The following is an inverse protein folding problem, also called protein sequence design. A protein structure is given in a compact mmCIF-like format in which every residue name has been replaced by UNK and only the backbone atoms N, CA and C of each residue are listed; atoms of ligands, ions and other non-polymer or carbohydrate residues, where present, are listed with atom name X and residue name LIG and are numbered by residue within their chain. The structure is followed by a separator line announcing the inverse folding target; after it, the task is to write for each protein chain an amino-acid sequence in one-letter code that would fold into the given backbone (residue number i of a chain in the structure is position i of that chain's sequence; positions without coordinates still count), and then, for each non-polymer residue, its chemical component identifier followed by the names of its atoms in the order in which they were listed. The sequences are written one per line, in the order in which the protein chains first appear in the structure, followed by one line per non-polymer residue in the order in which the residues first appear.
data_IF_999008096315
#
_entry.id   IF_999008096315
#
_cell.length_a   1.000
_cell.length_b   1.000
_cell.length_c   1.000
_cell.angle_alpha   90.00
_cell.angle_beta   90.00
_cell.angle_gamma   90.00
#
_symmetry.space_group_name_H-M   'P 1'
#
loop_
_entity.id
_entity.type
_entity.pdbx_description
1 polymer ?
#
# COMPACT_ATOMS: atom_id res chain seq x y z
N UNK A 1 39.43 -0.16 2.84
CA UNK A 1 39.99 1.52 2.70
C UNK A 1 39.17 2.11 1.13
N UNK A 2 39.02 1.92 -0.01
CA UNK A 2 39.12 2.31 -1.71
C UNK A 2 37.40 2.44 -0.93
N UNK A 3 36.78 1.53 -0.90
CA UNK A 3 35.28 1.88 -1.15
C UNK A 3 34.85 2.08 0.46
N UNK A 4 35.71 2.37 1.41
CA UNK A 4 35.39 3.22 2.49
C UNK A 4 35.53 5.09 2.10
N UNK A 5 36.36 5.00 1.31
CA UNK A 5 36.69 6.45 0.87
C UNK A 5 35.86 7.14 -0.14
N UNK A 6 35.52 6.25 -0.80
CA UNK A 6 34.44 6.36 -2.15
C UNK A 6 33.09 6.58 -0.82
N UNK A 7 32.92 5.97 -0.32
CA UNK A 7 31.59 6.01 0.46
C UNK A 7 31.27 7.54 1.37
N UNK A 8 32.71 7.16 2.20
CA UNK A 8 32.55 8.66 2.97
C UNK A 8 32.71 9.70 1.96
N UNK A 9 33.49 9.90 0.83
CA UNK A 9 33.25 11.03 -0.17
C UNK A 9 32.13 11.25 -0.70
N UNK A 10 31.26 10.34 -0.84
CA UNK A 10 29.51 10.51 -1.75
C UNK A 10 29.15 11.13 -0.34
N UNK A 11 28.97 10.57 0.81
CA UNK A 11 28.01 11.13 1.85
C UNK A 11 28.62 12.49 2.51
N UNK A 12 29.91 12.78 2.11
CA UNK A 12 30.20 14.28 2.70
C UNK A 12 29.80 14.95 1.53
N UNK A 13 29.66 14.67 0.52
CA UNK A 13 29.32 15.53 -0.51
C UNK A 13 27.91 15.94 -0.71
N UNK A 14 26.46 14.85 -0.43
CA UNK A 14 25.36 14.50 -0.28
C UNK A 14 25.04 15.66 1.02
N UNK A 15 25.50 15.73 1.91
CA UNK A 15 26.05 15.77 3.13
C UNK A 15 26.27 17.65 3.49
N UNK A 16 26.10 18.18 2.27
CA UNK A 16 27.13 19.36 2.02
C UNK A 16 25.98 20.62 2.65
N UNK A 17 26.29 20.99 4.22
CA UNK A 17 25.18 22.33 4.26
C UNK A 17 25.53 23.32 4.24
N UNK A 18 25.11 24.39 3.64
CA UNK A 18 25.36 26.12 3.52
C UNK A 18 24.62 26.97 4.59
N UNK A 19 25.76 27.74 5.30
CA UNK A 19 24.89 28.02 6.42
C UNK A 19 24.46 29.39 5.11
N UNK A 20 23.27 29.72 5.25
CA UNK A 20 22.49 30.79 4.53
C UNK A 20 23.00 32.26 5.34
N UNK A 21 23.85 32.74 5.33
CA UNK A 21 24.61 33.53 6.38
C UNK A 21 25.55 34.62 5.26
N UNK A 22 24.43 35.88 4.65
CA UNK A 22 25.33 36.60 4.08
C UNK A 22 25.28 36.70 2.78
N UNK A 23 24.70 36.91 1.60
CA UNK A 23 24.11 37.39 0.80
C UNK A 23 23.41 37.24 -0.46
N UNK A 24 22.71 37.87 -1.07
CA UNK A 24 21.32 38.12 -1.59
C UNK A 24 21.21 36.71 -3.02
N UNK A 25 19.94 36.02 -2.73
CA UNK A 25 18.94 35.47 -3.52
C UNK A 25 19.55 34.99 -4.59
N UNK A 26 20.49 33.80 -4.38
CA UNK A 26 20.56 32.79 -5.26
C UNK A 26 19.98 31.53 -4.59
N UNK A 27 18.83 30.94 -4.85
CA UNK A 27 18.53 29.54 -4.54
C UNK A 27 19.55 28.62 -5.25
N UNK A 28 20.63 28.29 -4.15
CA UNK A 28 21.56 27.14 -5.19
C UNK A 28 21.06 25.78 -4.67
N UNK A 29 20.73 24.92 -6.06
CA UNK A 29 20.41 23.47 -5.49
C UNK A 29 21.61 22.89 -4.53
N UNK A 30 21.23 22.42 -3.91
CA UNK A 30 22.34 21.19 -2.91
C UNK A 30 22.65 19.89 -4.23
N UNK A 31 23.81 19.22 -3.97
CA UNK A 31 24.19 18.16 -4.95
C UNK A 31 22.80 16.91 -4.71
N UNK A 32 22.42 16.98 -3.78
CA UNK A 32 21.31 15.47 -4.00
C UNK A 32 20.65 16.47 -4.83
N UNK A 33 19.93 17.42 -5.23
CA UNK A 33 18.75 17.71 -5.67
C UNK A 33 19.05 17.19 -7.61
N UNK A 34 20.78 17.57 -7.82
CA UNK A 34 21.45 16.84 -9.04
C UNK A 34 21.12 14.91 -8.90
N UNK A 35 21.78 14.54 -7.85
CA UNK A 35 21.54 12.66 -7.88
C UNK A 35 20.08 12.64 -7.82
N UNK A 36 18.58 13.44 -7.22
CA UNK A 36 17.63 12.57 -7.46
C UNK A 36 17.08 12.69 -9.31
N UNK A 37 17.24 13.80 -9.76
CA UNK A 37 17.29 13.84 -11.23
C UNK A 37 17.79 12.57 -12.14
N UNK A 38 18.59 12.21 -11.65
CA UNK A 38 19.40 10.95 -12.20
C UNK A 38 18.96 9.41 -11.89
N UNK A 39 18.87 9.23 -10.21
CA UNK A 39 18.28 8.58 -10.09
C UNK A 39 17.32 8.74 -8.66
N UNK A 40 16.05 9.05 -9.91
CA UNK A 40 14.62 9.11 -8.72
C UNK A 40 14.56 8.22 -7.18
N UNK A 41 14.43 6.71 -7.61
CA UNK A 41 14.55 5.74 -7.12
C UNK A 41 15.75 5.54 -5.74
N UNK A 42 16.81 6.01 -5.69
CA UNK A 42 18.11 5.74 -4.89
C UNK A 42 18.21 4.41 -5.15
N UNK A 43 18.67 3.87 -6.46
CA UNK A 43 18.97 2.92 -6.81
C UNK A 43 20.62 2.42 -6.29
N UNK A 44 21.40 3.91 -6.72
CA UNK A 44 23.13 4.14 -6.05
C UNK A 44 22.63 3.24 -4.53
N UNK A 45 21.81 3.79 -3.62
CA UNK A 45 21.88 3.25 -2.29
C UNK A 45 21.17 1.75 -1.71
N UNK A 46 20.51 1.35 -2.97
CA UNK A 46 20.24 -0.17 -2.87
C UNK A 46 21.28 -0.97 -3.06
N UNK A 47 21.81 -0.31 -4.19
CA UNK A 47 23.61 -1.27 -4.81
C UNK A 47 24.73 -1.42 -3.56
N UNK A 48 24.25 -0.27 -2.76
CA UNK A 48 25.44 -0.01 -1.95
C UNK A 48 24.99 -0.83 -0.24
N UNK A 49 23.83 -0.94 -0.32
CA UNK A 49 23.31 -1.64 0.92
C UNK A 49 23.15 -3.01 0.82
N UNK A 50 23.15 -3.62 -0.44
CA UNK A 50 23.23 -4.98 -1.14
C UNK A 50 24.02 -6.04 -0.41
N UNK A 51 25.80 -5.58 -0.57
CA UNK A 51 26.68 -5.96 0.11
C UNK A 51 27.08 -5.68 1.54
N UNK A 52 27.36 -6.71 2.07
CA UNK A 52 27.66 -6.84 3.83
C UNK A 52 28.75 -5.62 3.78
N UNK A 53 29.65 -5.78 3.31
CA UNK A 53 30.87 -4.87 3.61
C UNK A 53 30.70 -3.64 3.32
N UNK A 54 29.81 -3.10 2.35
CA UNK A 54 29.67 -1.77 2.12
C UNK A 54 28.36 -1.41 3.16
N UNK A 55 27.60 -2.41 3.33
CA UNK A 55 26.35 -2.04 4.31
C UNK A 55 26.71 -1.21 5.28
N UNK A 56 27.45 -2.07 6.15
CA UNK A 56 28.44 -1.60 7.57
C UNK A 56 28.89 -0.64 7.03
N UNK A 57 29.59 -0.18 6.44
CA UNK A 57 30.39 1.12 6.37
C UNK A 57 29.14 2.45 6.24
N UNK A 58 28.42 1.95 5.35
CA UNK A 58 27.29 3.56 4.67
C UNK A 58 26.90 3.44 6.28
N UNK A 59 26.14 2.57 6.88
CA UNK A 59 25.32 2.73 8.33
C UNK A 59 26.22 3.27 9.65
N UNK A 60 27.50 2.59 9.82
CA UNK A 60 28.46 3.20 10.23
C UNK A 60 28.44 4.84 9.84
N UNK A 61 28.35 5.05 8.90
CA UNK A 61 28.79 6.39 8.54
C UNK A 61 27.85 7.47 8.88
N UNK A 62 26.94 6.92 8.18
CA UNK A 62 25.20 7.53 8.51
C UNK A 62 24.81 7.71 10.16
N UNK A 63 25.48 6.75 11.01
CA UNK A 63 25.39 6.75 12.55
C UNK A 63 25.98 7.38 13.04
N UNK A 64 27.50 7.80 12.65
CA UNK A 64 28.61 8.48 13.45
C UNK A 64 28.67 10.00 12.60
N UNK A 65 28.28 10.31 11.59
CA UNK A 65 28.98 11.63 10.70
C UNK A 65 27.85 12.09 10.10
N UNK A 66 27.05 11.26 9.02
CA UNK A 66 26.01 12.01 8.22
C UNK A 66 24.83 11.67 8.40
N UNK A 67 24.24 11.77 9.84
CA UNK A 67 22.74 11.38 10.63
C UNK A 67 21.74 12.45 9.59
N UNK A 68 22.59 13.46 9.37
CA UNK A 68 21.79 14.56 8.78
C UNK A 68 21.26 14.21 7.40
N UNK A 69 21.60 13.19 6.62
CA UNK A 69 21.03 12.78 5.63
C UNK A 69 19.78 11.88 5.96
N UNK A 70 20.04 11.04 6.86
CA UNK A 70 18.74 10.81 6.84
C UNK A 70 17.85 11.33 7.71
N UNK A 71 17.56 12.42 8.43
CA UNK A 71 17.04 13.47 9.09
C UNK A 71 16.38 14.04 7.45
N UNK A 72 17.36 14.89 6.76
CA UNK A 72 16.89 15.11 5.60
C UNK A 72 15.81 14.33 4.77
N UNK A 73 16.07 12.90 4.42
CA UNK A 73 14.99 12.31 3.95
C UNK A 73 13.83 12.07 4.73
N UNK A 74 13.66 11.98 6.10
CA UNK A 74 12.31 11.57 6.91
C UNK A 74 11.67 13.49 6.58
N UNK A 75 12.68 14.33 6.35
CA UNK A 75 12.20 15.82 6.63
C UNK A 75 11.22 16.11 4.84
N UNK A 76 11.88 15.44 4.45
CA UNK A 76 11.11 15.32 3.07
C UNK A 76 9.94 14.51 2.89
N UNK A 77 9.68 13.54 3.33
CA UNK A 77 8.49 12.76 3.70
C UNK A 77 7.40 13.39 4.39
N UNK A 78 7.76 14.26 6.01
CA UNK A 78 7.17 14.83 6.24
C UNK A 78 6.98 16.02 5.82
N UNK A 79 7.39 17.01 5.05
CA UNK A 79 7.02 17.95 4.21
C UNK A 79 6.05 18.12 3.11
N UNK A 80 6.19 16.93 2.70
CA UNK A 80 5.25 15.87 1.31
C UNK A 80 3.95 16.03 2.04
N UNK A 81 3.69 15.02 3.59
CA UNK A 81 2.75 15.04 3.49
C UNK A 81 2.00 16.04 4.46
N UNK A 82 2.47 17.41 4.89
CA UNK A 82 2.30 18.25 4.72
C UNK A 82 1.28 19.44 4.26
N UNK A 83 2.37 19.38 2.59
CA UNK A 83 1.56 19.78 1.85
C UNK A 83 0.38 18.99 1.08
N UNK A 84 0.34 17.40 1.42
CA UNK A 84 -0.86 16.57 0.79
C UNK A 84 -1.90 17.62 1.73
N UNK A 85 -2.23 17.36 2.95
CA UNK A 85 -2.88 18.03 3.94
C UNK A 85 -3.14 19.00 3.67
N UNK A 86 -2.52 20.06 3.36
CA UNK A 86 -3.06 21.77 2.81
C UNK A 86 -4.01 21.44 2.04
N UNK A 87 -3.23 20.94 0.37
CA UNK A 87 -3.84 20.75 -0.41
C UNK A 87 -5.95 20.30 -0.50
N UNK A 88 -5.58 18.94 0.72
CA UNK A 88 -7.10 18.80 0.96
C UNK A 88 -7.94 19.51 1.48
N UNK A 89 -7.08 20.45 2.34
CA UNK A 89 -8.25 21.25 2.96
C UNK A 89 -8.65 22.74 1.39
N UNK A 90 -7.80 22.73 0.71
CA UNK A 90 -7.99 23.89 -0.34
C UNK A 90 -8.89 23.38 -1.44
N UNK A 91 -8.84 21.84 -1.41
CA UNK A 91 -9.83 21.44 -2.88
C UNK A 91 -11.17 21.12 -1.85
N UNK A 92 -11.09 21.57 -0.76
CA UNK A 92 -12.68 21.56 0.35
C UNK A 92 -13.36 22.85 -0.59
N UNK A 93 -12.19 24.01 -0.38
CA UNK A 93 -12.47 25.25 -0.43
C UNK A 93 -13.09 25.61 -1.92
N UNK A 94 -12.60 24.78 -2.82
CA UNK A 94 -12.92 24.84 -4.17
C UNK A 94 -11.95 25.86 -5.10
N UNK A 95 -10.63 25.33 -5.43
CA UNK A 95 -10.00 25.97 -6.83
C UNK A 95 -8.76 24.86 -7.10
N UNK A 96 -9.65 24.31 -8.15
CA UNK A 96 -8.55 22.90 -8.47
C UNK A 96 -7.90 23.77 -9.14
N UNK A 97 -6.67 24.64 -9.24
CA UNK A 97 -5.95 24.92 -10.33
C UNK A 97 -5.16 23.87 -11.18
N UNK A 98 -5.95 24.06 -12.57
CA UNK A 98 -6.01 23.19 -13.75
C UNK A 98 -4.55 23.41 -14.14
N UNK A 99 -3.57 21.72 -14.49
CA UNK A 99 -2.41 21.76 -14.51
C UNK A 99 -2.65 21.28 -16.15
N UNK A 100 -3.04 22.52 -16.95
CA UNK A 100 -2.93 22.47 -18.44
C UNK A 100 -1.29 23.00 -19.07
N UNK A 101 -1.99 22.38 -19.97
CA UNK A 101 -0.49 22.26 -21.44
C UNK A 101 0.72 21.42 -21.02
N UNK A 102 0.90 20.62 -21.73
CA UNK A 102 2.42 19.78 -22.34
C UNK A 102 2.95 20.60 -23.52
N UNK A 103 3.59 21.87 -22.71
CA UNK A 103 5.19 22.26 -23.99
C UNK A 103 6.56 21.42 -23.24
N UNK A 104 6.84 20.65 -24.19
CA UNK A 104 8.35 20.11 -23.64
C UNK A 104 9.18 21.66 -23.23
N UNK A 105 9.04 21.52 -22.05
CA UNK A 105 10.01 22.50 -21.22
C UNK A 105 11.22 21.39 -20.74
N UNK A 106 12.39 22.27 -20.90
CA UNK A 106 13.54 21.81 -20.55
C UNK A 106 14.27 22.28 -19.49
N UNK A 107 13.22 22.22 -18.38
CA UNK A 107 13.18 22.88 -17.19
C UNK A 107 12.55 22.02 -16.24
N UNK A 108 12.65 21.75 -15.01
CA UNK A 108 12.03 21.41 -13.51
C UNK A 108 11.69 22.77 -13.15
N UNK A 109 10.33 22.64 -12.45
CA UNK A 109 9.77 23.13 -11.37
C UNK A 109 10.36 23.26 -10.35
N UNK A 110 10.57 24.08 -9.41
CA UNK A 110 10.53 23.87 -7.95
C UNK A 110 10.01 22.50 -7.27
N UNK A 111 8.91 22.40 -7.51
CA UNK A 111 7.91 21.60 -7.35
C UNK A 111 7.72 20.71 -7.51
N UNK A 112 8.57 20.21 -8.64
CA UNK A 112 8.84 18.64 -9.45
C UNK A 112 9.87 18.06 -9.27
N UNK A 113 11.20 19.27 -8.47
CA UNK A 113 12.23 18.96 -7.74
C UNK A 113 12.10 18.42 -6.09
N UNK A 114 11.28 19.15 -5.73
CA UNK A 114 10.78 18.84 -4.63
C UNK A 114 10.17 17.16 -4.43
N UNK A 115 9.18 17.05 -5.22
CA UNK A 115 8.17 15.73 -5.13
C UNK A 115 9.33 14.29 -5.72
N UNK A 116 10.23 14.63 -6.56
CA UNK A 116 11.26 13.91 -6.86
C UNK A 116 12.36 13.39 -5.87
N UNK A 117 12.27 14.59 -5.24
CA UNK A 117 13.54 14.64 -3.97
C UNK A 117 12.58 13.64 -2.99
N UNK A 118 11.52 13.65 -2.78
CA UNK A 118 10.66 13.02 -1.60
C UNK A 118 10.50 11.56 -2.07
N UNK A 119 9.96 11.07 -3.71
CA UNK A 119 10.34 9.91 -3.69
C UNK A 119 11.59 9.16 -3.68
N UNK A 120 12.65 9.93 -4.21
CA UNK A 120 14.17 9.59 -3.39
C UNK A 120 14.66 8.96 -2.03
N UNK A 121 13.96 10.14 -0.91
CA UNK A 121 13.78 10.22 0.27
C UNK A 121 13.09 8.57 0.85
N UNK A 122 11.92 8.54 0.00
CA UNK A 122 10.85 7.10 0.50
C UNK A 122 12.14 5.67 0.50
N UNK A 123 12.27 6.00 -1.02
CA UNK A 123 13.20 4.85 -1.44
C UNK A 123 14.14 4.60 -0.50
N UNK A 124 15.04 5.67 0.14
CA UNK A 124 16.42 5.75 0.16
C UNK A 124 16.11 4.86 1.97
N UNK A 125 14.72 5.58 2.42
CA UNK A 125 14.41 5.34 3.45
C UNK A 125 13.89 3.62 3.69
N UNK A 126 12.98 3.27 2.65
CA UNK A 126 12.39 2.00 2.37
C UNK A 126 13.85 1.07 2.58
N UNK A 127 14.50 1.11 1.95
CA UNK A 127 15.93 0.34 1.78
C UNK A 127 16.59 0.55 3.24
N UNK A 128 16.34 1.40 3.96
CA UNK A 128 17.28 1.62 5.46
C UNK A 128 16.97 1.08 5.94
N UNK A 129 15.12 0.57 6.28
CA UNK A 129 14.54 -0.04 7.43
C UNK A 129 14.40 -1.36 6.71
N UNK A 130 15.12 -1.92 6.14
CA UNK A 130 15.11 -3.29 5.92
C UNK A 130 16.56 -3.33 7.03
N UNK A 131 17.10 -3.17 7.34
CA UNK A 131 18.48 -3.62 8.45
C UNK A 131 18.41 -3.46 9.34
N UNK A 132 18.90 -3.77 10.44
CA UNK A 132 18.12 -3.54 12.15
C UNK A 132 19.07 -2.36 12.42
N UNK A 133 20.26 -2.10 11.95
CA UNK A 133 21.04 -1.35 11.91
C UNK A 133 20.73 0.04 11.50
N UNK A 134 20.34 0.27 10.18
CA UNK A 134 19.50 1.36 9.38
C UNK A 134 18.16 1.82 10.64
N UNK A 135 17.48 0.74 11.10
CA UNK A 135 16.23 0.95 12.50
C UNK A 135 16.84 1.64 13.76
N UNK A 136 18.05 1.27 14.19
CA UNK A 136 18.69 1.92 15.04
C UNK A 136 19.18 3.43 14.94
N UNK A 137 19.08 4.41 13.82
CA UNK A 137 19.19 5.38 13.76
C UNK A 137 18.04 6.28 14.24
N UNK A 138 16.63 5.48 14.46
CA UNK A 138 15.52 6.55 14.96
C UNK A 138 15.48 6.15 16.15
N UNK A 139 14.87 7.14 17.29
CA UNK A 139 14.58 8.08 16.24
C UNK A 139 15.31 9.19 16.10
N UNK A 140 14.62 10.49 15.16
CA UNK A 140 15.35 11.29 14.72
C UNK A 140 14.63 12.89 14.89
N UNK A 141 15.60 14.08 15.54
CA UNK A 141 14.87 14.93 15.80
C UNK A 141 15.03 15.90 14.71
N UNK A 142 13.54 16.23 14.34
CA UNK A 142 13.72 17.36 13.13
C UNK A 142 13.80 18.82 13.58
N UNK A 143 14.39 19.80 13.10
CA UNK A 143 14.29 21.16 13.28
C UNK A 143 13.29 21.57 13.75
N UNK A 144 12.21 21.11 12.77
CA UNK A 144 10.94 22.05 13.16
C UNK A 144 9.57 21.64 13.82
N UNK A 145 10.33 20.30 14.44
CA UNK A 145 9.02 19.48 15.72
C UNK A 145 10.23 19.85 17.40
N UNK A 146 9.45 19.89 17.71
CA UNK A 146 9.38 19.70 19.44
C UNK A 146 10.05 18.18 19.84
N UNK A 147 8.96 17.10 18.91
CA UNK A 147 8.92 15.83 19.50
C UNK A 147 10.66 15.46 18.43
N UNK A 148 10.41 14.01 18.41
CA UNK A 148 11.70 13.60 17.65
C UNK A 148 10.47 12.57 17.35
N UNK A 149 11.31 12.22 16.17
CA UNK A 149 10.41 11.17 14.93
C UNK A 149 10.66 9.95 15.08
N UNK A 150 9.68 8.76 16.19
CA UNK A 150 10.04 7.84 15.98
C UNK A 150 10.21 6.60 14.71
N UNK A 151 10.39 4.96 14.45
CA UNK A 151 10.19 4.43 13.71
C UNK A 151 8.96 4.46 13.30
N UNK A 152 7.89 4.03 14.26
CA UNK A 152 6.49 3.74 13.87
C UNK A 152 5.95 5.45 13.73
N UNK A 153 6.49 6.45 14.17
CA UNK A 153 6.08 7.66 13.52
C UNK A 153 6.25 7.79 12.01
N UNK A 154 7.15 7.32 11.66
CA UNK A 154 7.44 6.79 9.91
C UNK A 154 6.80 5.86 9.34
N UNK A 155 6.27 4.71 9.91
CA UNK A 155 5.37 4.03 9.04
C UNK A 155 3.89 4.29 9.28
N UNK A 156 3.66 5.18 9.78
CA UNK A 156 2.10 5.91 10.33
C UNK A 156 2.25 7.14 8.42
N UNK A 157 3.22 7.97 9.24
CA UNK A 157 3.11 8.69 7.77
C UNK A 157 3.15 7.78 6.65
N UNK A 158 4.26 7.14 6.34
CA UNK A 158 3.87 6.02 5.06
C UNK A 158 2.85 6.05 4.95
N UNK A 159 1.74 4.75 6.02
CA UNK A 159 0.59 4.56 5.69
C UNK A 159 -0.53 5.56 5.21
N UNK A 160 -0.29 6.93 6.01
CA UNK A 160 -0.99 8.17 5.67
C UNK A 160 -0.76 8.73 4.19
N UNK A 161 0.18 8.70 3.86
CA UNK A 161 0.63 9.08 2.20
C UNK A 161 -0.20 7.94 1.09
N UNK A 162 -0.60 6.94 1.60
CA UNK A 162 -1.36 5.47 0.62
C UNK A 162 -2.85 7.10 0.34
N UNK A 163 -3.07 6.99 1.26
CA UNK A 163 -4.81 7.78 1.56
C UNK A 163 -4.83 9.11 1.54
N UNK A 164 -3.93 9.91 1.75
CA UNK A 164 -3.72 11.26 2.02
C UNK A 164 -3.24 12.10 0.90
N UNK A 165 -2.13 11.37 -0.02
CA UNK A 165 -2.09 11.91 -1.33
C UNK A 165 -2.75 11.91 -2.35
N UNK A 166 -3.01 13.33 -3.16
CA UNK A 166 -3.88 13.35 -3.88
C UNK A 166 -3.72 12.12 -5.33
N UNK A 167 -5.09 12.02 -6.14
CA UNK A 167 -4.82 10.94 -6.78
C UNK A 167 -4.08 11.35 -7.85
N UNK A 168 -2.76 10.91 -8.56
CA UNK A 168 -2.49 11.53 -9.76
C UNK A 168 -2.93 11.76 -10.62
N UNK A 169 -3.50 12.57 -11.53
CA UNK A 169 -4.39 12.07 -12.86
C UNK A 169 -3.83 11.33 -14.03
N UNK A 170 -4.68 10.50 -13.88
CA UNK A 170 -4.22 9.06 -14.88
C UNK A 170 -3.55 9.15 -16.13
N UNK A 171 -2.40 9.41 -15.81
CA UNK A 171 -1.73 9.44 -17.25
C UNK A 171 -1.85 7.94 -17.91
N UNK A 172 -2.65 8.94 -18.86
CA UNK A 172 -2.57 7.84 -19.83
C UNK A 172 -2.07 6.83 -20.44
N UNK A 173 -2.32 5.79 -20.31
CA UNK A 173 -1.61 4.51 -20.96
C UNK A 173 -0.02 4.48 -21.66
N UNK A 174 1.20 4.38 -21.33
CA UNK A 174 2.21 4.29 -21.55
C UNK A 174 2.99 2.77 -20.99
N UNK A 175 2.59 1.76 -20.95
CA UNK A 175 3.14 0.53 -20.44
C UNK A 175 4.41 0.55 -20.13
N UNK A 176 5.36 1.85 -20.61
CA UNK A 176 6.97 1.68 -19.96
C UNK A 176 7.36 2.63 -19.10
N UNK A 177 6.42 3.66 -18.69
CA UNK A 177 6.60 4.72 -17.91
C UNK A 177 6.19 3.77 -16.17
N UNK A 178 8.01 3.95 -15.17
CA UNK A 178 7.51 3.85 -14.46
C UNK A 178 6.92 4.58 -13.47
N UNK A 179 5.68 4.00 -12.91
CA UNK A 179 5.29 4.71 -11.82
C UNK A 179 5.40 5.23 -10.87
N UNK A 180 5.59 6.59 -10.72
CA UNK A 180 5.97 7.21 -9.33
C UNK A 180 4.73 7.59 -8.78
N UNK A 181 4.01 7.39 -8.84
CA UNK A 181 2.69 7.84 -7.62
C UNK A 181 3.17 7.49 -6.35
N UNK A 182 2.88 8.22 -5.25
CA UNK A 182 3.41 8.25 -3.98
C UNK A 182 2.25 6.91 -3.37
N UNK A 183 1.29 6.73 -3.81
CA UNK A 183 1.31 5.37 -2.84
C UNK A 183 1.80 4.68 -3.40
N UNK A 184 2.02 4.17 -4.75
CA UNK A 184 2.46 3.15 -5.18
C UNK A 184 4.29 2.59 -4.87
N UNK A 185 4.13 4.22 -4.76
CA UNK A 185 5.82 4.37 -4.27
C UNK A 185 5.74 3.42 -2.28
N UNK A 186 4.80 4.22 -1.60
CA UNK A 186 4.80 4.07 -0.26
C UNK A 186 4.54 2.16 -0.18
N UNK A 187 3.57 1.58 -0.94
CA UNK A 187 3.23 0.42 -1.25
C UNK A 187 4.59 -0.55 -1.68
N UNK A 188 5.02 -0.37 -2.44
CA UNK A 188 6.17 -0.85 -3.04
C UNK A 188 7.14 -0.79 -1.53
N UNK A 189 7.60 -0.14 -0.83
CA UNK A 189 8.59 0.07 0.56
C UNK A 189 7.91 -0.84 1.92
N UNK A 190 6.67 -0.57 1.50
CA UNK A 190 6.03 -1.68 2.80
C UNK A 190 5.94 -3.06 2.72
N UNK A 191 5.53 -3.10 1.38
CA UNK A 191 5.46 -4.64 1.21
C UNK A 191 7.23 -5.24 1.19
N UNK A 192 7.97 -4.16 0.57
CA UNK A 192 9.40 -5.14 0.92
C UNK A 192 9.59 -5.20 2.40
N UNK A 193 9.19 -3.96 3.45
CA UNK A 193 9.37 -4.17 4.57
C UNK A 193 8.59 -5.63 4.74
N UNK A 194 7.41 -5.64 4.30
CA UNK A 194 6.73 -7.41 4.54
C UNK A 194 7.45 -8.58 4.37
N UNK A 195 7.64 -9.12 3.57
CA UNK A 195 8.29 -9.42 2.58
C UNK A 195 9.75 -10.46 3.59
N UNK A 196 10.48 -9.04 4.52
CA UNK A 196 11.47 -9.97 5.59
C UNK A 196 10.89 -9.91 6.66
N UNK A 197 10.96 -11.35 7.50
CA UNK A 197 10.13 -12.00 8.63
C UNK A 197 10.40 -10.82 9.64
N UNK A 198 11.65 -10.50 10.14
CA UNK A 198 12.41 -10.00 11.37
C UNK A 198 12.01 -8.05 10.94
N UNK A 199 11.49 -7.58 9.84
CA UNK A 199 11.13 -6.03 9.45
C UNK A 199 9.87 -6.19 9.35
N UNK A 200 9.30 -7.47 9.05
CA UNK A 200 7.67 -7.23 9.48
C UNK A 200 7.25 -7.34 10.83
N UNK A 201 7.79 -8.12 11.89
CA UNK A 201 7.76 -8.13 13.25
C UNK A 201 7.97 -6.78 13.82
N UNK A 202 9.55 -6.69 13.52
CA UNK A 202 9.78 -5.42 14.39
C UNK A 202 9.18 -3.70 13.87
N UNK A 203 8.42 -3.50 12.13
CA UNK A 203 7.61 -2.62 11.63
C UNK A 203 6.51 -2.59 11.66
N UNK A 204 5.88 -3.62 11.17
CA UNK A 204 4.64 -3.61 10.42
C UNK A 204 3.91 -4.77 11.56
N UNK A 205 4.13 -5.22 13.00
CA UNK A 205 3.27 -6.13 13.62
C UNK A 205 2.96 -5.15 14.35
N UNK A 206 2.87 -3.81 14.72
CA UNK A 206 2.98 -3.01 15.84
C UNK A 206 1.38 -2.50 15.84
N UNK A 207 0.91 -2.00 17.18
CA UNK A 207 -0.61 -1.29 17.45
C UNK A 207 -0.58 -0.23 16.06
N UNK A 208 -0.48 0.92 16.02
CA UNK A 208 -0.62 2.21 15.54
C UNK A 208 -0.19 2.14 14.82
N UNK A 209 0.42 1.17 13.71
CA UNK A 209 0.57 0.63 11.85
C UNK A 209 -0.39 -0.01 11.69
N UNK A 210 -1.01 -1.04 12.25
CA UNK A 210 -2.26 -1.59 12.25
C UNK A 210 -3.68 -0.70 12.04
N UNK A 211 -3.42 0.00 13.10
CA UNK A 211 -4.52 0.83 13.75
C UNK A 211 -4.51 1.82 12.56
N UNK A 212 -3.44 2.76 11.70
CA UNK A 212 -3.22 3.49 10.66
C UNK A 212 -3.98 2.66 9.25
N UNK A 213 -3.40 1.52 9.05
CA UNK A 213 -4.19 0.97 7.57
C UNK A 213 -5.66 0.37 7.72
N UNK A 214 -6.46 0.46 9.29
CA UNK A 214 -7.78 -0.14 9.28
C UNK A 214 -8.44 1.27 9.53
N UNK A 215 -7.89 2.65 9.48
CA UNK A 215 -8.18 3.81 9.70
C UNK A 215 -9.50 4.48 8.72
N UNK A 216 -8.57 4.48 7.43
CA UNK A 216 -9.69 4.56 5.95
C UNK A 216 -10.86 4.08 5.88
N UNK A 217 -10.80 2.30 5.98
CA UNK A 217 -11.91 1.68 6.95
C UNK A 217 -12.98 1.88 7.59
N UNK A 218 -12.11 2.38 9.07
CA UNK A 218 -13.27 2.77 9.61
C UNK A 218 -13.99 3.80 9.48
N UNK A 219 -13.31 5.06 9.05
CA UNK A 219 -14.06 6.69 8.51
C UNK A 219 -14.74 5.84 7.17
N UNK A 220 -14.77 5.08 6.17
CA UNK A 220 -15.73 4.44 5.37
C UNK A 220 -16.92 3.77 6.07
N UNK A 221 -16.57 3.02 6.50
CA UNK A 221 -17.65 2.42 7.84
C UNK A 221 -18.41 3.36 8.79
N UNK A 222 -18.00 4.65 8.94
CA UNK A 222 -18.93 5.44 9.88
C UNK A 222 -20.05 6.41 9.01
N UNK A 223 -19.49 6.30 7.97
CA UNK A 223 -20.21 7.22 6.53
C UNK A 223 -20.10 8.92 7.30
N UNK A 224 -18.68 9.02 8.14
CA UNK A 224 -18.72 10.84 8.34
C UNK A 224 -18.66 11.24 7.01
N UNK A 225 -19.12 12.17 6.87
CA UNK A 225 -18.43 13.23 5.80
C UNK A 225 -17.34 14.23 5.93
N UNK A 226 -16.95 14.29 7.20
CA UNK A 226 -15.89 15.23 7.59
C UNK A 226 -14.41 14.15 7.16
N UNK A 227 -14.62 12.54 7.00
CA UNK A 227 -13.11 12.00 7.12
C UNK A 227 -13.20 12.19 5.41
N UNK A 228 -11.59 11.84 4.84
CA UNK A 228 -11.21 12.40 3.80
C UNK A 228 -11.65 10.89 2.72
N UNK A 229 -12.48 11.19 1.60
CA UNK A 229 -12.36 10.16 0.74
C UNK A 229 -11.73 9.24 0.66
N UNK A 230 -11.55 8.31 0.92
CA UNK A 230 -9.94 7.14 0.37
C UNK A 230 -10.38 6.80 -0.94
N UNK A 231 -9.84 6.71 -1.52
CA UNK A 231 -9.75 6.24 -3.26
C UNK A 231 -9.73 4.50 -3.13
N UNK A 232 -10.40 4.35 -4.18
CA UNK A 232 -10.41 2.79 -4.69
C UNK A 232 -8.62 2.64 -4.38
N UNK A 233 -7.72 2.97 -5.43
CA UNK A 233 -6.22 2.42 -5.13
C UNK A 233 -5.94 2.70 -4.18
N UNK A 234 -6.23 3.39 -2.78
CA UNK A 234 -5.32 3.58 -1.70
C UNK A 234 -6.28 2.31 -1.10
N UNK A 235 -7.24 2.36 -1.05
CA UNK A 235 -8.02 0.64 -0.23
C UNK A 235 -7.35 -0.75 -0.92
N UNK A 236 -7.06 -0.58 -1.87
CA UNK A 236 -6.44 -1.59 -2.92
C UNK A 236 -5.30 -1.80 -2.18
N UNK A 237 -4.43 -0.71 -2.03
CA UNK A 237 -2.89 -0.63 -1.64
C UNK A 237 -3.06 -1.24 0.12
N UNK A 238 -3.90 -0.35 0.80
CA UNK A 238 -4.20 -0.88 1.59
C UNK A 238 -4.43 -2.46 2.08
N UNK A 239 -5.50 -3.07 1.52
CA UNK A 239 -5.39 -4.59 1.57
C UNK A 239 -4.26 -5.62 1.17
N UNK A 240 -3.74 -5.15 0.30
CA UNK A 240 -2.43 -5.65 -0.19
C UNK A 240 -1.31 -5.65 0.83
N UNK A 241 -1.37 -4.73 2.00
CA UNK A 241 -0.30 -4.85 3.23
C UNK A 241 -0.89 -5.27 4.06
N UNK A 242 -2.38 -5.26 4.33
CA UNK A 242 -3.01 -5.64 5.23
C UNK A 242 -3.06 -7.70 5.12
N UNK A 243 -3.10 -7.68 3.91
CA UNK A 243 -2.92 -8.97 3.47
C UNK A 243 -1.57 -9.72 4.22
N UNK A 244 -0.36 -9.26 3.47
CA UNK A 244 0.54 -9.47 3.97
C UNK A 244 1.16 -9.63 5.48
N UNK A 245 0.63 -8.48 6.19
CA UNK A 245 0.51 -8.16 7.69
C UNK A 245 -0.43 -9.91 7.85
N UNK A 246 -1.51 -9.97 7.54
CA UNK A 246 -2.40 -11.61 7.95
C UNK A 246 -1.42 -12.95 7.53
N UNK A 247 -0.95 -12.83 6.92
CA UNK A 247 0.32 -14.42 5.94
C UNK A 247 1.24 -14.08 7.04
N UNK A 248 1.43 -13.36 7.82
CA UNK A 248 2.88 -13.53 9.20
C UNK A 248 1.94 -13.77 10.73
N UNK A 249 2.89 -14.94 11.21
CA UNK A 249 2.26 -15.47 12.69
C UNK A 249 1.72 -14.00 13.53
N UNK A 250 2.83 -13.29 13.91
CA UNK A 250 2.60 -12.24 14.46
C UNK A 250 1.86 -10.99 14.23
N UNK A 251 1.66 -10.69 12.95
CA UNK A 251 0.95 -9.83 12.01
C UNK A 251 -0.63 -10.49 12.66
N UNK A 252 -1.02 -11.68 12.03
CA UNK A 252 -2.18 -12.24 12.54
C UNK A 252 -3.15 -12.28 13.45
N UNK A 253 -1.73 -12.64 14.60
CA UNK A 253 -2.17 -12.77 15.88
C UNK A 253 -2.50 -11.03 16.77
N UNK A 254 -2.12 -10.45 16.00
CA UNK A 254 -1.94 -9.16 16.78
C UNK A 254 -3.86 -8.78 15.51
N UNK A 255 -3.91 -8.68 14.60
CA UNK A 255 -5.36 -8.92 13.94
C UNK A 255 -6.16 -9.32 14.52
N UNK A 256 -6.18 -10.58 15.19
CA UNK A 256 -7.10 -11.35 15.67
C UNK A 256 -7.54 -10.81 16.99
N UNK A 257 -6.37 -10.71 17.68
CA UNK A 257 -6.38 -10.33 19.39
C UNK A 257 -6.16 -9.10 20.08
N UNK A 258 -5.27 -8.21 18.64
CA UNK A 258 -4.56 -6.55 19.50
C UNK A 258 -3.37 -7.20 20.24
N UNK A 259 -3.25 -5.99 21.09
CA UNK A 259 -1.74 -6.02 21.77
C UNK A 259 -2.23 -6.80 23.36
N UNK A 260 -3.59 -6.66 23.25
CA UNK A 260 -4.02 -7.17 25.06
C UNK A 260 -4.95 -8.66 24.85
N UNK A 261 -4.17 -9.65 25.11
CA UNK A 261 -4.81 -11.37 24.73
C UNK A 261 -5.49 -11.21 26.23
N UNK A 262 -5.45 -10.60 27.23
CA UNK A 262 -6.45 -10.09 28.76
C UNK A 262 -7.27 -9.29 28.94
N UNK A 263 -7.80 -8.74 27.92
CA UNK A 263 -9.07 -7.55 28.16
C UNK A 263 -10.22 -7.98 27.31
N UNK A 264 -10.89 -8.55 28.53
CA UNK A 264 -12.28 -8.60 28.58
C UNK A 264 -13.36 -7.92 28.52
N UNK A 265 -12.60 -6.85 28.16
CA UNK A 265 -13.72 -5.50 27.59
C UNK A 265 -13.82 -5.79 25.84
N UNK A 266 -15.46 -6.77 25.95
CA UNK A 266 -16.37 -7.16 25.07
C UNK A 266 -16.50 -4.84 24.62
N UNK A 267 -15.62 -4.15 23.38
CA UNK A 267 -16.27 -3.04 22.55
C UNK A 267 -15.75 -2.89 21.51
N UNK A 268 -14.19 -3.00 21.69
CA UNK A 268 -13.31 -2.70 20.06
C UNK A 268 -13.43 -3.87 19.63
N UNK A 269 -14.12 -4.16 18.31
CA UNK A 269 -13.62 -4.99 17.41
C UNK A 269 -12.20 -4.98 17.06
N UNK A 270 -11.50 -5.93 16.85
CA UNK A 270 -10.60 -6.38 16.76
C UNK A 270 -10.20 -6.16 15.02
N UNK A 271 -8.91 -5.55 14.79
CA UNK A 271 -8.27 -5.58 13.24
C UNK A 271 -9.19 -6.48 12.39
N UNK A 272 -9.29 -8.04 12.60
CA UNK A 272 -9.81 -8.55 11.51
C UNK A 272 -11.33 -8.90 11.61
N UNK A 273 -12.35 -8.30 12.80
CA UNK A 273 -13.08 -8.11 12.93
C UNK A 273 -13.89 -7.13 11.98
N UNK A 274 -13.21 -5.46 12.03
CA UNK A 274 -13.14 -4.55 11.07
C UNK A 274 -12.86 -4.83 9.77
N UNK A 275 -11.87 -5.59 9.08
CA UNK A 275 -11.70 -6.31 7.73
C UNK A 275 -13.65 -6.92 7.06
N UNK A 276 -13.47 -7.62 8.66
CA UNK A 276 -14.46 -8.85 7.97
C UNK A 276 -15.65 -7.97 7.57
N UNK A 277 -15.84 -7.31 8.68
CA UNK A 277 -17.63 -6.21 8.56
C UNK A 277 -17.81 -5.87 7.88
N UNK A 278 -16.27 -5.01 6.88
CA UNK A 278 -16.14 -4.61 5.73
C UNK A 278 -16.26 -4.95 4.53
N UNK A 279 -15.40 -5.96 4.45
CA UNK A 279 -15.60 -7.19 3.35
C UNK A 279 -17.42 -7.21 3.32
N UNK A 280 -17.94 -8.05 4.38
CA UNK A 280 -19.69 -8.59 4.07
C UNK A 280 -20.18 -6.98 3.56
N UNK A 281 -20.40 -6.00 4.13
CA UNK A 281 -20.82 -4.34 3.71
C UNK A 281 -20.64 -4.44 2.28
N UNK A 282 -19.39 -4.62 1.61
CA UNK A 282 -19.30 -4.86 0.21
C UNK A 282 -19.78 -5.72 -0.26
N UNK A 283 -19.97 -6.70 -0.03
CA UNK A 283 -20.29 -8.27 -1.03
C UNK A 283 -22.11 -8.02 -0.86
N UNK A 284 -22.26 -7.14 0.74
CA UNK A 284 -24.20 -7.42 0.58
C UNK A 284 -24.36 -6.47 0.08
N UNK A 285 -24.45 -5.18 0.63
CA UNK A 285 -24.68 -3.90 -0.02
C UNK A 285 -23.82 -2.83 -0.61
N UNK A 286 -24.33 -2.83 -1.90
CA UNK A 286 -23.96 -1.26 -2.69
C UNK A 286 -23.24 -0.31 -1.64
N UNK A 287 -22.37 -0.28 -1.21
CA UNK A 287 -21.39 0.72 -0.58
C UNK A 287 -22.00 1.86 -1.74
N UNK A 288 -22.93 3.10 -1.07
CA UNK A 288 -23.62 4.69 -2.24
C UNK A 288 -22.02 5.28 -3.05
N UNK A 289 -20.79 5.34 -1.72
CA UNK A 289 -19.27 5.90 -2.01
C UNK A 289 -18.98 5.40 -3.75
N UNK A 290 -18.99 3.94 -4.14
CA UNK A 290 -18.56 3.42 -5.18
C UNK A 290 -19.69 2.72 -5.86
N UNK A 291 -20.75 3.24 -5.93
CA UNK A 291 -21.96 2.58 -7.38
C UNK A 291 -21.06 3.44 -8.59
N UNK A 292 -21.17 2.42 -9.01
CA UNK A 292 -20.51 2.79 -10.78
C UNK A 292 -19.34 2.81 -10.67
N UNK A 293 -18.49 2.19 -10.20
CA UNK A 293 -17.19 2.41 -10.19
C UNK A 293 -16.70 0.81 -10.71
N UNK A 294 -15.77 1.31 -11.84
CA UNK A 294 -15.14 0.32 -12.44
C UNK A 294 -14.28 -0.50 -11.65
N UNK A 295 -13.49 -0.14 -10.60
CA UNK A 295 -12.82 -0.53 -9.47
C UNK A 295 -13.05 -1.51 -8.54
N UNK A 296 -14.41 -1.44 -7.98
CA UNK A 296 -14.78 -2.17 -7.11
C UNK A 296 -14.66 -3.64 -6.76
N UNK A 297 -15.15 -4.53 -8.20
CA UNK A 297 -14.10 -5.64 -7.95
C UNK A 297 -13.11 -5.85 -7.83
N UNK A 298 -12.06 -4.59 -8.19
CA UNK A 298 -10.84 -4.88 -7.53
C UNK A 298 -10.82 -4.47 -5.95
N UNK A 299 -11.17 -3.61 -5.84
CA UNK A 299 -11.49 -3.46 -4.18
C UNK A 299 -11.88 -4.66 -3.57
N UNK A 300 -12.83 -5.35 -3.88
CA UNK A 300 -13.74 -6.37 -2.95
C UNK A 300 -12.58 -7.50 -3.23
N UNK A 301 -11.91 -7.90 -4.43
CA UNK A 301 -10.79 -8.73 -4.46
C UNK A 301 -9.73 -8.50 -3.56
N UNK A 302 -9.21 -7.57 -3.22
CA UNK A 302 -8.30 -7.35 -2.13
C UNK A 302 -8.61 -7.74 -0.89
N UNK A 303 -9.71 -6.94 -0.46
CA UNK A 303 -10.61 -7.40 0.79
C UNK A 303 -10.86 -9.24 0.83
N UNK A 304 -11.42 -9.75 -0.09
CA UNK A 304 -10.88 -11.25 -0.14
C UNK A 304 -10.07 -11.77 -0.16
N UNK A 305 -8.87 -11.67 -0.45
CA UNK A 305 -7.34 -12.23 -0.17
C UNK A 305 -7.51 -11.49 1.04
N UNK A 306 -7.25 -10.58 1.68
CA UNK A 306 -6.92 -10.07 3.00
C UNK A 306 -7.38 -10.92 3.84
N UNK A 307 -9.09 -11.42 3.68
CA UNK A 307 -9.52 -12.31 4.95
C UNK A 307 -9.24 -13.71 4.11
N UNK A 308 -8.91 -14.31 3.27
CA UNK A 308 -8.27 -15.87 3.11
C UNK A 308 -7.05 -15.53 3.90
N UNK A 309 -5.96 -14.74 4.03
CA UNK A 309 -5.36 -15.11 4.74
C UNK A 309 -5.72 -14.85 6.16
N UNK A 310 -6.35 -14.35 7.07
CA UNK A 310 -7.20 -14.93 8.49
C UNK A 310 -7.49 -15.88 8.12
N UNK A 311 -8.83 -16.58 7.38
CA UNK A 311 -9.49 -17.75 7.71
C UNK A 311 -9.32 -18.84 7.26
N UNK A 312 -7.85 -18.70 6.78
CA UNK A 312 -7.31 -19.90 6.09
C UNK A 312 -6.47 -20.57 7.31
N UNK A 313 -6.61 -20.13 8.52
CA UNK A 313 -6.04 -20.63 9.69
C UNK A 313 -7.60 -20.70 10.59
N UNK A 314 -7.04 -21.98 11.21
CA UNK A 314 -8.10 -22.75 12.34
C UNK A 314 -8.97 -21.65 12.90
N UNK A 315 -7.88 -20.81 13.58
CA UNK A 315 -8.12 -19.77 14.94
C UNK A 315 -8.75 -18.40 14.51
N UNK A 316 -8.15 -17.92 13.07
CA UNK A 316 -9.22 -16.72 11.86
C UNK A 316 -10.41 -17.11 11.72
N UNK A 317 -10.51 -18.32 11.50
CA UNK A 317 -12.05 -19.18 10.15
C UNK A 317 -13.29 -18.87 12.14
N UNK A 318 -12.55 -19.40 13.20
CA UNK A 318 -13.17 -19.09 14.13
C UNK A 318 -14.07 -17.84 14.62
N UNK A 319 -13.04 -17.02 14.42
CA UNK A 319 -13.20 -15.36 14.69
C UNK A 319 -13.90 -15.01 13.64
N UNK A 320 -13.80 -15.16 12.49
CA UNK A 320 -14.24 -14.77 11.65
C UNK A 320 -16.34 -15.67 10.72
N UNK A 321 -16.36 -16.25 11.29
CA UNK A 321 -17.73 -17.02 11.42
C UNK A 321 -18.64 -16.56 10.98
N UNK A 322 -19.22 -15.47 12.57
CA UNK A 322 -19.76 -14.50 12.95
C UNK A 322 -20.60 -13.99 11.56
N UNK A 323 -19.41 -13.28 10.71
CA UNK A 323 -20.11 -12.52 9.56
C UNK A 323 -20.40 -13.24 8.56
N UNK A 324 -20.60 -15.00 8.28
CA UNK A 324 -21.28 -15.53 7.26
C UNK A 324 -20.47 -15.06 6.06
N UNK A 325 -19.10 -14.72 5.83
CA UNK A 325 -18.42 -14.37 4.69
C UNK A 325 -18.49 -15.81 3.58
N UNK A 326 -18.71 -16.99 3.52
CA UNK A 326 -18.92 -17.77 2.60
C UNK A 326 -20.21 -17.58 1.93
N UNK A 327 -21.04 -17.16 3.06
CA UNK A 327 -22.78 -17.68 2.09
C UNK A 327 -22.52 -15.95 1.49
N UNK A 328 -22.23 -14.73 1.74
CA UNK A 328 -22.09 -13.67 0.63
C UNK A 328 -21.20 -13.44 -0.17
N UNK A 329 -20.18 -14.43 -0.61
CA UNK A 329 -19.41 -14.64 -1.36
C UNK A 329 -19.94 -15.66 -2.14
N UNK A 330 -20.55 -16.86 -2.20
CA UNK A 330 -21.18 -17.49 -2.97
C UNK A 330 -22.55 -17.34 -3.61
N UNK A 331 -23.30 -16.11 -2.73
CA UNK A 331 -24.64 -15.48 -3.23
C UNK A 331 -23.82 -14.30 -4.27
N UNK A 332 -22.71 -13.45 -4.08
CA UNK A 332 -22.04 -13.23 -5.20
C UNK A 332 -21.31 -13.64 -5.88
N UNK A 333 -20.80 -14.89 -6.22
CA UNK A 333 -20.80 -15.73 -6.95
C UNK A 333 -21.65 -15.84 -7.81
N UNK A 334 -23.24 -16.56 -7.27
CA UNK A 334 -24.35 -16.91 -8.22
C UNK A 334 -24.58 -15.14 -9.22
N UNK A 335 -24.89 -14.07 -8.40
CA UNK A 335 -25.49 -12.73 -9.48
C UNK A 335 -24.20 -12.82 -10.40
N UNK A 336 -23.06 -12.68 -9.95
CA UNK A 336 -21.99 -12.44 -11.37
C UNK A 336 -21.99 -13.76 -12.27
N UNK A 337 -22.49 -15.10 -11.89
CA UNK A 337 -22.40 -16.06 -12.95
C UNK A 337 -23.54 -16.16 -13.93
N UNK A 338 -24.76 -15.59 -13.25
CA UNK A 338 -26.07 -15.23 -13.69
C UNK A 338 -25.40 -14.05 -15.08
N UNK A 339 -24.85 -13.42 -14.72
CA UNK A 339 -24.42 -12.25 -16.13
C UNK A 339 -23.50 -12.59 -16.39
N UNK A 340 -22.65 -13.73 -16.17
CA UNK A 340 -21.71 -14.09 -17.14
C UNK A 340 -22.06 -14.95 -18.21
N UNK A 341 -23.67 -15.80 -18.18
CA UNK A 341 -24.58 -16.83 -19.18
C UNK A 341 -24.90 -15.63 -19.96
N UNK A 342 -25.15 -14.32 -19.73
CA UNK A 342 -25.69 -13.18 -20.73
C UNK A 342 -25.53 -12.41 -21.89
N UNK A 343 -23.86 -12.60 -21.48
CA UNK A 343 -22.92 -12.24 -22.42
C UNK A 343 -23.48 -12.70 -23.91
N UNK A 344 -24.23 -12.22 -24.93
CA UNK A 344 -24.35 -12.99 -26.29
C UNK A 344 -23.19 -13.15 -26.79
N UNK A 345 -22.61 -14.63 -27.73
CA UNK A 345 -21.48 -14.36 -28.72
C UNK A 345 -21.61 -13.53 -29.44
N UNK A 346 -20.30 -13.09 -29.55
CA UNK A 346 -19.79 -11.86 -30.27
C UNK A 346 -20.54 -11.92 -32.44
N UNK A 347 -21.49 -11.35 -32.97
CA UNK A 347 -21.80 -11.44 -34.02
C UNK A 347 -20.83 -10.72 -35.11
N UNK A 348 -20.20 -11.06 -35.85
CA UNK A 348 -19.42 -11.04 -36.90
C UNK A 348 -19.60 -9.58 -37.48
N UNK A 349 -19.06 -8.73 -37.33
CA UNK A 349 -19.28 -7.22 -38.45
C UNK A 349 -19.63 -5.66 -37.44
N UNK A 350 -19.11 -5.98 -35.95
CA UNK A 350 -19.74 -4.91 -35.10
C UNK A 350 -18.57 -3.97 -34.63
N UNK A 351 -18.03 -2.69 -34.86
CA UNK A 351 -17.10 -2.05 -34.77
C UNK A 351 -17.11 -2.01 -33.02
N UNK A 352 -17.70 -2.31 -32.31
CA UNK A 352 -17.86 -2.19 -30.30
C UNK A 352 -17.01 -3.60 -30.03
N UNK A 353 -15.97 -4.23 -30.92
CA UNK A 353 -15.18 -5.34 -30.07
C UNK A 353 -14.82 -5.07 -29.05
N UNK A 354 -14.06 -3.82 -28.85
CA UNK A 354 -12.55 -3.14 -27.64
C UNK A 354 -13.47 -3.57 -26.19
N UNK A 355 -14.75 -2.42 -26.48
CA UNK A 355 -15.00 -2.60 -24.95
C UNK A 355 -15.88 -3.45 -24.56
N UNK A 356 -16.57 -4.29 -25.23
CA UNK A 356 -17.49 -5.59 -24.93
C UNK A 356 -16.33 -6.72 -24.47
N UNK A 357 -14.85 -6.69 -24.90
CA UNK A 357 -14.31 -7.83 -24.83
C UNK A 357 -13.26 -7.64 -23.52
N UNK A 358 -13.18 -6.20 -23.60
CA UNK A 358 -12.82 -6.38 -21.71
C UNK A 358 -13.63 -6.14 -20.25
N UNK A 359 -14.98 -5.87 -20.78
CA UNK A 359 -16.13 -5.89 -20.22
C UNK A 359 -16.61 -7.33 -19.53
N UNK A 360 -15.96 -8.61 -20.63
CA UNK A 360 -16.55 -10.24 -20.40
C UNK A 360 -15.13 -10.18 -19.87
N UNK A 361 -14.03 -10.20 -19.80
CA UNK A 361 -12.84 -10.50 -19.32
C UNK A 361 -12.87 -9.50 -18.00
N UNK A 362 -13.04 -8.63 -17.63
CA UNK A 362 -13.17 -7.92 -16.26
C UNK A 362 -14.15 -9.24 -15.46
N UNK A 363 -15.53 -9.28 -16.10
CA UNK A 363 -16.66 -10.33 -15.02
C UNK A 363 -16.12 -12.21 -14.73
N UNK A 364 -15.15 -12.21 -15.74
CA UNK A 364 -14.37 -13.50 -15.95
C UNK A 364 -13.62 -13.40 -14.60
N UNK A 365 -12.67 -12.39 -14.75
CA UNK A 365 -11.52 -12.47 -13.71
C UNK A 365 -12.26 -11.76 -12.14
N UNK A 366 -12.97 -11.53 -11.90
CA UNK A 366 -14.09 -11.36 -10.87
C UNK A 366 -14.89 -12.65 -10.34
N UNK A 367 -15.24 -13.19 -11.31
CA UNK A 367 -16.00 -14.74 -10.70
C UNK A 367 -14.70 -15.83 -10.47
N UNK A 368 -14.01 -15.52 -11.08
CA UNK A 368 -12.38 -16.54 -10.40
C UNK A 368 -12.07 -16.19 -9.40
N UNK A 369 -11.99 -15.10 -8.88
CA UNK A 369 -11.54 -14.07 -7.61
C UNK A 369 -12.67 -14.28 -6.55
N UNK A 370 -14.06 -14.55 -6.99
CA UNK A 370 -15.11 -15.20 -5.92
C UNK A 370 -14.76 -16.55 -5.15
N UNK A 371 -14.80 -17.44 -6.65
CA UNK A 371 -14.45 -18.85 -6.68
C UNK A 371 -13.22 -19.29 -6.10
N UNK A 372 -11.95 -18.44 -6.42
CA UNK A 372 -10.94 -18.25 -4.95
C UNK A 372 -11.26 -17.87 -3.59
N UNK A 373 -11.88 -17.15 -3.63
CA UNK A 373 -12.40 -16.64 -1.84
C UNK A 373 -13.25 -17.95 -1.33
N UNK A 374 -14.01 -18.51 -1.88
CA UNK A 374 -14.44 -19.75 -1.77
C UNK A 374 -14.02 -20.71 -1.49
N UNK A 375 -13.01 -20.77 -2.17
CA UNK A 375 -11.83 -22.61 -1.99
C UNK A 375 -11.02 -22.01 -0.80
N UNK A 376 -10.43 -20.87 -0.37
CA UNK A 376 -9.87 -20.84 0.70
C UNK A 376 -10.32 -21.08 2.22
N UNK A 377 -11.65 -21.55 1.48
CA UNK A 377 -12.30 -21.77 3.28
C UNK A 377 -11.71 -23.46 3.09
N UNK A 378 -11.65 -24.46 2.08
CA UNK A 378 -11.59 -25.49 2.60
C UNK A 378 -9.74 -25.37 2.59
N UNK A 379 -9.22 -24.89 3.17
CA UNK A 379 -8.02 -24.53 3.54
C UNK A 379 -8.12 -25.38 5.18
N UNK A 380 -9.42 -25.33 5.61
CA UNK A 380 -9.50 -25.63 7.29
C UNK A 380 -10.75 -26.73 7.01
N UNK A 381 -10.43 -28.00 7.82
CA UNK A 381 -12.20 -28.58 8.27
C UNK A 381 -13.38 -28.18 8.25
N UNK A 382 -13.50 -27.12 9.31
CA UNK A 382 -14.42 -26.62 9.58
C UNK A 382 -14.85 -25.72 7.92
N UNK A 383 -14.12 -24.70 7.89
CA UNK A 383 -14.29 -24.41 6.44
C UNK A 383 -14.59 -25.12 5.34
N UNK A 384 -14.27 -26.59 5.28
CA UNK A 384 -15.10 -26.72 4.08
C UNK A 384 -16.28 -27.64 4.57
N UNK A 385 -16.86 -27.43 5.78
CA UNK A 385 -17.63 -27.79 5.75
C UNK A 385 -18.66 -27.00 5.49
N UNK A 386 -18.48 -25.61 5.73
CA UNK A 386 -19.30 -24.52 5.87
C UNK A 386 -19.49 -23.98 4.02
N UNK A 387 -18.27 -24.73 3.20
CA UNK A 387 -18.48 -24.54 1.90
C UNK A 387 -19.75 -25.03 0.93
N UNK A 388 -19.11 -26.79 1.65
CA UNK A 388 -20.45 -27.48 1.57
C UNK A 388 -21.82 -27.22 1.59
N UNK A 389 -22.19 -26.17 2.95
CA UNK A 389 -23.41 -25.70 3.04
C UNK A 389 -23.76 -24.54 1.77
N UNK A 390 -22.84 -23.68 1.41
CA UNK A 390 -23.24 -22.57 0.35
C UNK A 390 -23.39 -23.28 -1.30
N UNK A 391 -23.25 -24.88 -1.30
CA UNK A 391 -23.89 -25.54 -2.61
C UNK A 391 -22.83 -25.26 -3.75
N UNK A 392 -21.56 -24.48 -3.45
CA UNK A 392 -20.67 -24.11 -4.66
C UNK A 392 -19.55 -25.24 -4.56
N UNK A 393 -19.90 -26.17 -3.95
CA UNK A 393 -18.28 -27.24 -4.48
C UNK A 393 -18.14 -27.86 -5.07
N UNK A 394 -19.23 -28.01 -6.13
CA UNK A 394 -19.05 -28.22 -7.49
C UNK A 394 -18.32 -27.78 -8.67
N UNK A 395 -18.52 -26.42 -8.62
CA UNK A 395 -18.18 -25.31 -8.89
C UNK A 395 -17.00 -25.28 -8.60
N UNK A 396 -16.22 -25.07 -7.40
CA UNK A 396 -14.73 -25.01 -7.26
C UNK A 396 -13.81 -25.67 -7.57
N UNK A 397 -14.81 -27.27 -7.32
CA UNK A 397 -13.82 -28.45 -7.75
C UNK A 397 -13.26 -28.39 -9.68
N UNK A 398 -14.75 -28.07 -10.21
CA UNK A 398 -14.70 -27.66 -11.31
C UNK A 398 -13.50 -26.29 -12.10
N UNK A 399 -13.92 -25.46 -11.58
CA UNK A 399 -12.77 -24.45 -11.33
C UNK A 399 -11.20 -24.50 -10.80
N UNK A 400 -10.70 -25.44 -10.16
CA UNK A 400 -9.78 -25.74 -9.53
C UNK A 400 -9.20 -26.98 -10.39
N UNK A 401 -9.91 -28.12 -11.09
CA UNK A 401 -9.54 -29.09 -12.15
C UNK A 401 -9.21 -28.28 -13.48
N UNK A 402 -9.99 -26.97 -13.97
CA UNK A 402 -9.81 -26.54 -15.24
C UNK A 402 -8.27 -25.53 -15.23
N UNK A 403 -7.86 -24.74 -13.69
CA UNK A 403 -6.76 -24.12 -13.67
C UNK A 403 -5.47 -25.39 -13.40
N UNK A 404 -5.61 -26.58 -13.06
CA UNK A 404 -4.81 -27.32 -12.84
C UNK A 404 -4.69 -27.99 -14.66
N UNK A 405 -5.40 -28.26 -15.44
CA UNK A 405 -5.33 -28.21 -16.63
C UNK A 405 -4.85 -27.10 -17.11
N UNK A 406 -4.95 -26.15 -17.41
CA UNK A 406 -4.21 -24.99 -17.99
C UNK A 406 -2.66 -25.34 -17.00
N UNK A 407 -2.15 -25.53 -16.35
CA UNK A 407 -0.65 -25.58 -15.81
C UNK A 407 -0.94 -24.32 -14.78
N UNK A 408 -2.05 -23.79 -14.64
CA UNK A 408 -1.90 -22.31 -13.41
C UNK A 408 -1.32 -22.83 -12.31
N UNK A 409 -0.61 -22.29 -11.61
CA UNK A 409 -0.24 -22.70 -9.74
C UNK A 409 -1.49 -22.88 -9.43
N UNK A 410 -2.07 -23.86 -8.37
CA UNK A 410 -3.24 -24.21 -7.82
C UNK A 410 -3.05 -23.06 -6.62
#
# INVERSE_FOLDING_TARGET
RYMEEIVESTLSLLSVKRDQSHLASQKILHPIYFLVLVDARAVWFKKWMHGYCSRTVVLRLLEKKYKSLVTAAVQQCVQYFELCETMKTDEIVGQSKHCGNKQKTFYYSGQELQYIYFIHSLCLLGRLLIYTHGRKLFPIKLRNRKDSVSLTDLLVLFIQLIYYSPSCPKMSSAAHLENYSPAGMVTEVLQILCDQKECAIECLSNKPVVEALLQPIHNLMKGTKAAPHCSEAALICIADILARIASIEEGLTLLLYGENMNSSEEKSSTGAHKIAQFLKKLLDEDISIFSGSEMLPMVKGAFISTCCQIYGTCEGLQVLIPYGLHESLANAWKKTNLVSERIPTPVEGSDSVSSVSQESQNIMAWEENLLDGLLNFAATPKGLLLLQRTGAISECVTFMFNRYAKKLQV
#
